data_IF_138636299367
#
_entry.id   IF_138636299367
#
_cell.length_a   1.000
_cell.length_b   1.000
_cell.length_c   1.000
_cell.angle_alpha   90.00
_cell.angle_beta   90.00
_cell.angle_gamma   90.00
#
_symmetry.space_group_name_H-M   'P 1'
#
loop_
_entity.id
_entity.type
_entity.pdbx_description
1 polymer ?
#
# COMPACT_ATOMS: atom_id res chain seq x y z
N UNK A 1 28.57 -22.01 -7.50
CA UNK A 1 27.64 -21.52 -7.23
C UNK A 1 26.78 -20.52 -8.36
N UNK A 2 25.77 -20.77 -8.69
CA UNK A 2 24.82 -19.86 -9.95
C UNK A 2 24.95 -18.97 -8.99
N UNK A 3 25.19 -17.74 -10.16
CA UNK A 3 25.01 -16.23 -9.59
C UNK A 3 22.95 -16.06 -9.60
N UNK A 4 23.23 -15.29 -8.93
CA UNK A 4 21.42 -14.93 -9.17
C UNK A 4 21.10 -14.18 -10.20
N UNK A 5 19.81 -14.51 -11.22
CA UNK A 5 19.33 -13.92 -11.87
C UNK A 5 17.70 -14.21 -12.02
N UNK A 6 16.59 -13.00 -12.36
CA UNK A 6 15.34 -12.81 -12.39
C UNK A 6 14.91 -14.01 -14.01
N UNK A 7 15.71 -14.34 -14.68
CA UNK A 7 15.31 -15.43 -15.60
C UNK A 7 15.76 -16.72 -14.91
N UNK A 8 16.94 -17.09 -14.22
CA UNK A 8 16.53 -18.14 -12.93
C UNK A 8 15.44 -18.37 -12.41
N UNK A 9 15.06 -17.42 -11.80
CA UNK A 9 14.26 -17.26 -10.62
C UNK A 9 12.16 -17.45 -11.44
N UNK A 10 12.29 -16.83 -12.40
CA UNK A 10 11.09 -17.25 -12.92
C UNK A 10 11.29 -18.57 -13.46
N UNK A 11 11.99 -19.14 -13.98
CA UNK A 11 12.50 -20.42 -14.60
C UNK A 11 12.01 -21.33 -13.41
N UNK A 12 12.85 -21.22 -12.06
CA UNK A 12 12.63 -22.34 -11.42
C UNK A 12 11.12 -22.05 -10.80
N UNK A 13 9.91 -20.70 -10.59
CA UNK A 13 8.70 -20.61 -10.34
C UNK A 13 8.06 -21.21 -11.24
N UNK A 14 8.30 -21.58 -12.78
CA UNK A 14 7.90 -22.28 -13.92
C UNK A 14 7.67 -23.59 -13.11
N UNK A 15 9.01 -24.12 -13.09
CA UNK A 15 9.22 -25.78 -12.42
C UNK A 15 8.71 -25.95 -11.38
N UNK A 16 8.28 -24.93 -10.09
CA UNK A 16 7.88 -25.69 -8.99
C UNK A 16 6.32 -26.15 -9.03
N UNK A 17 6.57 -27.53 -8.27
CA UNK A 17 5.65 -28.36 -7.81
C UNK A 17 4.75 -28.29 -6.54
N UNK A 18 4.37 -29.29 -6.38
CA UNK A 18 3.56 -29.20 -5.09
C UNK A 18 3.78 -30.37 -4.13
N UNK A 19 4.95 -30.83 -4.63
CA UNK A 19 5.92 -31.67 -3.72
C UNK A 19 6.73 -30.80 -3.14
N UNK A 20 6.92 -31.24 -1.34
CA UNK A 20 7.34 -30.70 -0.33
C UNK A 20 8.78 -30.50 -0.56
N UNK A 21 9.78 -31.52 -1.11
CA UNK A 21 10.67 -31.58 -2.07
C UNK A 21 11.18 -30.96 -2.62
N UNK A 22 10.44 -30.02 -4.25
CA UNK A 22 10.43 -29.36 -5.26
C UNK A 22 10.55 -27.63 -4.20
N UNK A 23 9.27 -27.42 -2.94
CA UNK A 23 9.09 -25.98 -2.30
C UNK A 23 10.80 -26.43 -1.45
N UNK A 24 10.69 -27.03 -0.93
CA UNK A 24 12.08 -27.24 0.15
C UNK A 24 13.00 -26.39 -0.47
N UNK A 25 13.67 -27.44 -2.18
CA UNK A 25 14.70 -27.01 -2.85
C UNK A 25 15.09 -25.76 -3.25
N UNK A 26 13.71 -24.94 -3.81
CA UNK A 26 13.77 -23.92 -4.15
C UNK A 26 13.81 -22.50 -3.12
N UNK A 27 12.57 -22.87 -2.02
CA UNK A 27 13.28 -22.13 -1.07
C UNK A 27 14.60 -21.94 -0.25
N UNK A 28 15.32 -23.11 -0.32
CA UNK A 28 16.89 -23.04 0.24
C UNK A 28 17.72 -22.14 -0.51
N UNK A 29 17.31 -22.56 -2.10
CA UNK A 29 17.93 -21.26 -3.01
C UNK A 29 17.78 -19.74 -2.88
N UNK A 30 16.30 -19.62 -2.81
CA UNK A 30 16.03 -18.15 -2.65
C UNK A 30 16.87 -17.73 -1.28
N UNK A 31 16.57 -18.80 -0.08
CA UNK A 31 17.24 -18.16 1.27
C UNK A 31 18.95 -17.83 0.98
N UNK A 32 19.39 -18.88 0.06
CA UNK A 32 21.10 -18.40 -0.51
C UNK A 32 21.30 -17.20 -0.64
N UNK A 33 19.93 -16.48 -1.84
CA UNK A 33 20.20 -15.64 -1.92
C UNK A 33 19.46 -14.32 -1.79
N UNK A 34 19.69 -14.48 -0.48
CA UNK A 34 18.85 -13.50 -0.09
C UNK A 34 19.08 -11.46 0.00
N UNK A 35 19.97 -11.13 -0.32
CA UNK A 35 20.89 -10.17 -0.67
C UNK A 35 19.91 -9.63 -1.94
N UNK A 36 19.28 -10.19 -2.39
CA UNK A 36 17.89 -9.54 -3.66
C UNK A 36 16.92 -10.02 -3.02
N UNK A 37 16.44 -10.18 -1.93
CA UNK A 37 15.09 -10.75 -1.54
C UNK A 37 13.89 -9.47 -2.06
N UNK A 38 14.15 -8.51 -2.28
CA UNK A 38 13.20 -7.62 -2.45
C UNK A 38 12.68 -7.50 -3.86
N UNK A 39 14.38 -7.71 -4.86
CA UNK A 39 13.67 -8.77 -6.60
C UNK A 39 13.36 -9.77 -6.27
N UNK A 40 13.17 -10.77 -5.35
CA UNK A 40 12.61 -12.01 -5.50
C UNK A 40 11.15 -11.72 -5.23
N UNK A 41 11.06 -11.47 -4.27
CA UNK A 41 9.69 -10.81 -3.38
C UNK A 41 8.61 -10.21 -5.20
N UNK A 42 9.58 -9.57 -5.51
CA UNK A 42 8.45 -9.06 -6.55
C UNK A 42 8.13 -9.62 -7.58
N UNK A 43 9.55 -10.56 -8.17
CA UNK A 43 8.99 -11.84 -9.27
C UNK A 43 8.28 -12.85 -8.87
N UNK A 44 8.50 -12.90 -7.43
CA UNK A 44 7.57 -14.08 -7.05
C UNK A 44 6.13 -13.66 -6.71
N UNK A 45 5.72 -12.59 -6.89
CA UNK A 45 4.33 -11.73 -6.32
C UNK A 45 3.74 -11.45 -7.65
N UNK A 46 4.76 -11.59 -8.91
CA UNK A 46 4.25 -11.59 -10.03
C UNK A 46 4.15 -12.39 -10.98
N UNK A 47 4.83 -13.87 -10.89
CA UNK A 47 4.33 -14.67 -11.51
C UNK A 47 3.40 -15.76 -10.46
N UNK A 48 2.77 -15.56 -9.29
CA UNK A 48 1.77 -15.84 -8.53
C UNK A 48 0.65 -15.22 -9.13
N UNK A 49 0.85 -14.30 -9.37
CA UNK A 49 -0.38 -13.72 -10.42
C UNK A 49 -0.65 -13.71 -11.82
N UNK A 50 0.64 -14.33 -12.50
CA UNK A 50 0.51 -15.24 -13.82
C UNK A 50 -0.26 -16.88 -13.31
N UNK A 51 0.09 -17.24 -12.33
CA UNK A 51 -0.07 -18.57 -11.86
C UNK A 51 -1.25 -18.94 -12.42
N UNK A 52 -1.77 -20.44 -12.85
CA UNK A 52 -3.25 -21.40 -12.96
C UNK A 52 -3.16 -21.55 -11.46
N UNK A 53 -4.40 -21.09 -11.44
CA UNK A 53 -5.53 -21.14 -9.97
C UNK A 53 -5.17 -22.17 -9.27
N UNK A 54 -4.42 -23.65 -9.91
CA UNK A 54 -4.18 -24.84 -8.92
C UNK A 54 -2.69 -25.17 -8.62
N UNK A 55 -2.23 -23.79 -9.11
CA UNK A 55 -0.59 -23.74 -8.59
C UNK A 55 -0.49 -22.57 -7.78
N UNK A 56 -1.33 -22.07 -7.40
CA UNK A 56 -1.37 -20.50 -6.64
C UNK A 56 -1.07 -20.76 -5.19
N UNK A 57 -1.69 -21.74 -4.45
CA UNK A 57 -1.52 -22.48 -3.14
C UNK A 57 0.27 -22.67 -2.98
N UNK A 58 0.67 -23.45 -4.17
CA UNK A 58 1.71 -23.96 -4.01
C UNK A 58 2.58 -22.68 -3.97
N UNK A 59 2.50 -21.42 -4.60
CA UNK A 59 3.34 -20.20 -4.33
C UNK A 59 3.00 -19.92 -3.28
N UNK A 60 2.41 -19.88 -2.39
CA UNK A 60 1.79 -19.59 -1.19
C UNK A 60 2.72 -20.26 -0.27
N UNK A 61 2.70 -21.81 -0.17
CA UNK A 61 3.35 -22.70 0.38
C UNK A 61 5.07 -22.31 0.39
N UNK A 62 5.66 -22.05 -0.78
CA UNK A 62 6.91 -21.74 -1.16
C UNK A 62 7.10 -19.75 -0.04
N UNK A 63 6.33 -19.13 -0.21
CA UNK A 63 6.50 -18.05 0.95
C UNK A 63 6.63 -18.37 2.12
N UNK A 64 5.71 -19.12 2.56
CA UNK A 64 5.53 -19.56 3.81
C UNK A 64 7.17 -20.22 4.44
N UNK A 65 7.57 -21.27 3.52
CA UNK A 65 8.88 -21.90 3.97
C UNK A 65 9.95 -21.34 3.85
N UNK A 66 9.76 -19.93 2.83
CA UNK A 66 11.17 -19.29 2.52
C UNK A 66 11.09 -18.08 4.13
N UNK A 67 9.98 -17.06 4.48
CA UNK A 67 9.36 -16.73 5.36
C UNK A 67 10.00 -17.29 6.93
N UNK A 68 9.32 -18.19 7.08
CA UNK A 68 9.87 -19.47 8.36
C UNK A 68 11.58 -19.79 8.70
N UNK A 69 11.72 -19.93 7.15
CA UNK A 69 13.50 -20.42 7.43
C UNK A 69 14.55 -19.51 7.03
N UNK A 70 14.19 -17.88 6.72
CA UNK A 70 14.97 -16.92 6.23
C UNK A 70 14.81 -16.36 7.97
N UNK A 71 14.21 -16.69 9.01
CA UNK A 71 14.43 -15.54 10.03
C UNK A 71 15.36 -15.73 10.87
N UNK A 72 16.40 -16.98 10.49
CA UNK A 72 17.60 -17.35 11.62
C UNK A 72 18.77 -16.69 10.55
N UNK A 73 18.77 -16.03 9.48
CA UNK A 73 19.61 -15.45 8.81
C UNK A 73 19.24 -13.68 8.74
N UNK A 74 18.26 -13.07 9.09
CA UNK A 74 17.80 -11.87 8.49
C UNK A 74 16.32 -11.96 8.42
N UNK A 75 15.83 -10.67 8.63
CA UNK A 75 14.30 -10.39 9.07
C UNK A 75 13.97 -10.09 7.20
N UNK A 76 14.95 -9.24 6.47
CA UNK A 76 14.80 -8.78 4.92
C UNK A 76 13.56 -9.79 3.99
N UNK A 77 13.23 -11.13 4.24
CA UNK A 77 12.23 -11.65 3.27
C UNK A 77 10.81 -11.52 4.01
N UNK A 78 10.81 -11.38 5.72
CA UNK A 78 9.89 -10.98 6.65
C UNK A 78 9.18 -9.42 5.71
N UNK A 79 10.43 -8.68 6.20
CA UNK A 79 9.66 -7.23 5.59
C UNK A 79 9.37 -7.04 3.99
N UNK A 80 10.26 -7.61 3.05
CA UNK A 80 9.38 -7.59 1.93
C UNK A 80 8.35 -8.22 1.13
N UNK A 81 7.66 -9.79 1.83
CA UNK A 81 6.79 -9.90 2.02
C UNK A 81 5.95 -9.41 2.87
N UNK A 82 5.82 -9.12 3.32
CA UNK A 82 4.88 -8.22 4.42
C UNK A 82 4.07 -7.20 3.26
N UNK A 83 4.74 -6.10 2.37
CA UNK A 83 4.45 -5.46 1.72
C UNK A 83 3.99 -6.35 0.44
N UNK A 84 3.96 -7.23 -0.12
CA UNK A 84 2.59 -7.76 -1.23
C UNK A 84 1.81 -8.87 -0.67
N UNK A 85 1.96 -9.33 0.76
CA UNK A 85 1.34 -10.80 1.45
C UNK A 85 -0.83 -10.21 1.11
N UNK A 86 -1.02 -8.82 1.64
CA UNK A 86 -2.24 -8.40 1.55
C UNK A 86 -3.11 -9.05 0.04
N UNK A 87 -2.28 -8.06 -0.89
CA UNK A 87 -3.13 -8.59 -2.35
C UNK A 87 -2.42 -9.78 -2.80
N UNK A 88 -1.44 -10.48 -2.53
CA UNK A 88 -1.01 -11.89 -2.59
C UNK A 88 -2.62 -12.61 -2.48
N UNK A 89 -2.80 -12.82 -1.11
CA UNK A 89 -3.97 -13.50 -0.38
C UNK A 89 -5.43 -12.88 -0.84
N UNK A 90 -5.65 -11.83 -1.50
CA UNK A 90 -6.78 -11.40 -1.72
C UNK A 90 -7.34 -11.81 -2.82
N UNK A 91 -5.83 -12.02 -4.21
CA UNK A 91 -6.13 -12.37 -5.15
C UNK A 91 -5.86 -13.81 -5.21
N UNK A 92 -5.53 -14.42 -4.50
CA UNK A 92 -5.88 -16.23 -4.43
C UNK A 92 -6.87 -16.35 -3.86
N UNK A 93 -7.53 -15.69 -2.83
CA UNK A 93 -9.14 -16.12 -1.98
C UNK A 93 -10.54 -15.81 -3.40
N UNK A 94 -10.08 -14.88 -4.24
CA UNK A 94 -10.57 -14.56 -5.90
C UNK A 94 -10.97 -15.05 -6.25
N UNK A 95 -9.81 -16.52 -6.22
CA UNK A 95 -10.13 -17.56 -7.31
C UNK A 95 -10.03 -19.09 -6.57
N UNK A 96 -10.03 -18.80 -5.35
CA UNK A 96 -9.70 -19.87 -4.38
C UNK A 96 -11.34 -20.92 -3.99
N UNK A 97 -11.49 -22.02 -3.71
CA UNK A 97 -12.65 -22.74 -3.28
C UNK A 97 -12.02 -22.55 -1.97
N UNK A 98 -13.65 -23.03 -0.73
CA UNK A 98 -13.67 -22.95 0.51
C UNK A 98 -12.69 -24.08 0.87
N UNK A 99 -11.76 -25.28 0.03
CA UNK A 99 -11.00 -26.15 0.31
C UNK A 99 -9.58 -25.41 0.25
N UNK A 100 -8.81 -24.83 -0.49
CA UNK A 100 -7.98 -23.32 -0.33
C UNK A 100 -7.58 -22.36 0.43
N UNK A 101 -9.56 -21.92 0.36
CA UNK A 101 -9.52 -20.83 1.77
C UNK A 101 -8.88 -21.63 3.00
N UNK A 102 -9.54 -22.71 3.11
CA UNK A 102 -8.80 -22.71 4.70
C UNK A 102 -7.40 -23.65 4.68
N UNK A 103 -6.80 -23.92 3.54
CA UNK A 103 -5.13 -24.04 3.89
C UNK A 103 -4.57 -22.45 4.17
N UNK A 104 -4.54 -21.26 3.11
CA UNK A 104 -4.82 -19.71 3.29
C UNK A 104 -4.65 -19.98 5.40
N UNK A 105 -5.88 -19.84 5.65
CA UNK A 105 -6.07 -19.97 6.87
C UNK A 105 -5.01 -20.63 8.02
N UNK A 106 -4.65 -21.69 7.70
CA UNK A 106 -4.12 -22.53 8.03
C UNK A 106 -2.48 -21.90 8.37
N UNK A 107 -2.06 -21.85 7.00
CA UNK A 107 -0.72 -20.76 6.90
C UNK A 107 -0.59 -19.39 7.56
N UNK A 108 -1.57 -18.73 7.67
CA UNK A 108 -1.99 -17.31 8.77
C UNK A 108 -2.00 -17.66 10.21
N UNK A 109 -1.93 -18.67 10.57
CA UNK A 109 -2.40 -19.13 12.07
C UNK A 109 -0.95 -19.93 12.35
N UNK A 110 -0.14 -20.39 11.65
CA UNK A 110 0.81 -20.77 12.20
C UNK A 110 2.59 -19.58 11.83
N UNK A 111 1.92 -18.45 11.32
CA UNK A 111 2.65 -17.16 11.15
C UNK A 111 2.42 -16.28 12.64
N UNK A 112 1.16 -16.47 12.65
CA UNK A 112 0.60 -16.07 14.33
C UNK A 112 1.23 -17.05 15.84
N UNK A 113 1.41 -18.14 15.44
CA UNK A 113 1.77 -19.03 16.41
C UNK A 113 3.05 -18.89 16.63
N UNK A 114 3.91 -18.56 15.34
CA UNK A 114 5.38 -18.49 15.03
C UNK A 114 6.00 -17.12 15.47
N UNK A 115 5.02 -16.12 16.12
CA UNK A 115 5.26 -14.89 16.00
C UNK A 115 6.11 -14.25 14.19
N UNK A 116 5.66 -14.47 13.35
CA UNK A 116 6.20 -14.03 12.39
C UNK A 116 5.87 -12.97 11.93
N UNK A 117 4.55 -12.56 12.12
CA UNK A 117 4.07 -11.18 11.63
C UNK A 117 3.32 -10.67 13.25
N UNK A 118 2.90 -9.28 13.06
CA UNK A 118 1.22 -8.81 14.06
C UNK A 118 0.90 -9.29 14.37
N UNK A 119 0.15 -9.87 15.17
CA UNK A 119 -1.17 -10.05 15.23
C UNK A 119 -2.67 -9.35 14.52
N UNK A 120 -2.34 -7.69 14.62
CA UNK A 120 -2.97 -6.49 13.29
C UNK A 120 -3.07 -7.09 12.32
N UNK A 121 -1.41 -7.12 11.32
CA UNK A 121 -1.52 -7.79 9.94
C UNK A 121 -1.72 -8.90 10.09
N UNK A 122 -2.14 -9.89 10.58
CA UNK A 122 -2.78 -11.42 10.43
C UNK A 122 -3.82 -11.52 10.65
N UNK A 123 -4.76 -10.39 11.40
CA UNK A 123 -6.02 -9.98 11.35
C UNK A 123 -6.29 -9.31 9.87
N UNK A 124 -6.12 -8.53 9.77
CA UNK A 124 -6.12 -7.76 7.74
C UNK A 124 -5.74 -9.14 6.79
N UNK A 125 -4.63 -10.16 6.78
CA UNK A 125 -4.52 -10.92 5.99
C UNK A 125 -6.22 -12.05 5.79
N UNK A 126 -6.66 -12.14 7.18
CA UNK A 126 -7.87 -12.98 7.20
C UNK A 126 -8.88 -12.43 6.42
N UNK A 127 -9.15 -11.04 6.89
CA UNK A 127 -10.15 -10.35 5.67
C UNK A 127 -9.88 -10.13 4.57
N UNK A 128 -8.66 -10.08 4.45
CA UNK A 128 -8.71 -10.19 3.02
C UNK A 128 -8.85 -11.14 1.97
N UNK A 129 -9.29 -12.73 2.50
CA UNK A 129 -9.51 -13.69 2.24
C UNK A 129 -10.91 -14.19 2.43
N UNK A 130 -11.46 -13.25 3.32
CA UNK A 130 -13.36 -13.45 3.70
C UNK A 130 -13.85 -12.57 2.81
N UNK A 131 -13.54 -11.22 2.92
CA UNK A 131 -14.24 -10.18 1.48
C UNK A 131 -14.53 -10.38 -0.10
N UNK A 132 -14.25 -11.71 -0.10
CA UNK A 132 -14.44 -12.06 -1.52
C UNK A 132 -15.96 -12.88 -1.60
N UNK A 133 -16.50 -13.25 -0.61
CA UNK A 133 -18.08 -13.67 -0.21
C UNK A 133 -19.41 -13.08 -0.36
N UNK A 134 -18.75 -11.78 -1.41
CA UNK A 134 -20.00 -10.91 -1.82
C UNK A 134 -20.36 -11.42 -3.09
N UNK A 135 -21.57 -11.47 -3.44
CA UNK A 135 -22.09 -12.14 -5.46
C UNK A 135 -21.31 -11.06 -6.18
N UNK A 136 -20.19 -11.03 -6.31
CA UNK A 136 -20.34 -9.91 -7.91
C UNK A 136 -20.30 -10.37 -9.07
N UNK A 137 -20.91 -10.52 -10.41
CA UNK A 137 -21.02 -11.46 -11.74
C UNK A 137 -18.96 -11.14 -12.04
N UNK A 138 -18.71 -11.84 -13.11
CA UNK A 138 -17.87 -11.77 -13.46
C UNK A 138 -17.82 -10.62 -14.58
N UNK A 139 -17.05 -9.69 -14.85
CA UNK A 139 -16.11 -9.14 -16.37
C UNK A 139 -16.90 -8.29 -16.80
N UNK A 140 -16.73 -7.32 -17.23
CA UNK A 140 -14.96 -6.43 -17.74
C UNK A 140 -14.98 -5.05 -16.83
N UNK A 141 -13.28 -4.98 -16.60
CA UNK A 141 -12.62 -3.79 -16.28
C UNK A 141 -12.88 -2.54 -16.33
N UNK A 142 -13.33 -1.70 -15.48
CA UNK A 142 -11.95 -0.79 -15.10
C UNK A 142 -12.23 -0.02 -13.65
N UNK A 143 -11.92 -0.13 -12.94
CA UNK A 143 -11.41 0.41 -11.43
C UNK A 143 -10.17 0.48 -11.30
N UNK A 144 -9.11 1.57 -11.78
CA UNK A 144 -7.53 1.34 -11.13
C UNK A 144 -7.71 2.64 -9.98
N UNK A 145 -6.85 2.54 -8.98
CA UNK A 145 -5.85 3.40 -7.98
C UNK A 145 -4.45 2.67 -8.08
N UNK A 146 -3.80 2.61 -9.04
CA UNK A 146 -2.81 3.84 -9.45
C UNK A 146 -1.80 3.45 -8.18
N UNK A 147 -0.18 2.72 -8.90
CA UNK A 147 0.79 3.32 -8.28
C UNK A 147 1.13 3.40 -9.71
N UNK A 148 2.34 4.34 -9.95
CA UNK A 148 3.06 5.31 -11.62
C UNK A 148 3.79 3.83 -12.02
N UNK A 149 3.85 3.53 -13.03
CA UNK A 149 4.91 4.18 -14.10
C UNK A 149 4.68 4.07 -15.17
N UNK A 150 4.86 4.60 -16.80
CA UNK A 150 5.20 4.25 -18.27
C UNK A 150 3.80 3.78 -18.65
N UNK A 151 3.09 4.77 -19.95
CA UNK A 151 2.64 4.13 -20.73
C UNK A 151 3.13 4.79 -22.08
N UNK A 152 3.15 3.23 -22.70
CA UNK A 152 3.35 3.31 -24.52
C UNK A 152 1.83 3.78 -25.22
N UNK A 153 1.55 4.50 -26.00
CA UNK A 153 0.95 4.94 -27.10
C UNK A 153 0.65 3.11 -27.56
N UNK A 154 -0.81 3.28 -27.33
CA UNK A 154 -1.24 2.64 -28.66
C UNK A 154 -2.62 3.99 -28.94
N UNK A 155 -2.06 3.93 -30.42
CA UNK A 155 -3.62 5.23 -31.14
C UNK A 155 -4.68 4.49 -31.29
N UNK A 156 -5.83 5.26 -31.30
CA UNK A 156 -6.90 5.30 -31.73
C UNK A 156 -7.21 6.93 -31.34
N UNK A 157 -7.07 8.14 -32.42
CA UNK A 157 -7.31 9.40 -32.88
C UNK A 157 -9.09 10.03 -32.36
N UNK A 158 -8.51 11.13 -32.21
CA UNK A 158 -9.10 12.27 -32.03
C UNK A 158 -9.28 13.20 -30.94
N UNK A 159 -8.52 14.03 -30.50
CA UNK A 159 -8.82 15.49 -29.86
C UNK A 159 -8.09 15.76 -28.34
N UNK A 160 -6.50 15.55 -28.89
CA UNK A 160 -5.72 15.79 -27.46
C UNK A 160 -4.99 17.25 -27.54
N UNK A 161 -5.77 18.07 -26.47
CA UNK A 161 -4.78 19.40 -26.37
C UNK A 161 -5.29 19.87 -25.24
N UNK A 162 -5.65 19.04 -24.14
CA UNK A 162 -6.01 19.86 -22.73
C UNK A 162 -5.90 19.37 -21.61
N UNK A 163 -5.57 18.10 -21.52
CA UNK A 163 -4.79 17.48 -20.40
C UNK A 163 -3.12 17.78 -19.46
N UNK A 164 -2.43 18.86 -20.61
CA UNK A 164 -1.23 19.10 -19.65
C UNK A 164 -1.45 20.62 -18.94
N UNK A 165 -2.17 20.53 -17.54
CA UNK A 165 -2.07 21.32 -16.76
C UNK A 165 -2.75 20.95 -15.45
N UNK A 166 -1.56 20.50 -14.71
CA UNK A 166 -1.84 20.47 -13.39
C UNK A 166 -3.09 19.81 -12.77
N UNK A 167 -2.82 18.66 -11.92
CA UNK A 167 -3.65 18.54 -10.78
C UNK A 167 -3.41 19.70 -9.77
N UNK A 168 -4.21 20.21 -8.96
CA UNK A 168 -4.22 21.52 -8.33
C UNK A 168 -3.43 20.83 -7.31
N UNK A 169 -2.27 21.26 -7.14
CA UNK A 169 -1.13 20.28 -6.24
C UNK A 169 -1.60 21.48 -4.73
N UNK A 170 -2.40 20.87 -3.45
CA UNK A 170 -2.53 21.32 -1.92
C UNK A 170 -1.48 22.33 -2.17
N UNK A 171 -2.02 24.00 -2.32
CA UNK A 171 -0.83 24.76 -2.05
C UNK A 171 -0.82 24.91 -0.62
N UNK A 172 -1.72 24.63 -0.18
CA UNK A 172 -1.94 24.91 1.47
C UNK A 172 -0.51 24.42 1.85
N UNK A 173 0.68 24.70 1.91
CA UNK A 173 1.54 25.07 2.95
C UNK A 173 1.54 24.44 4.75
N UNK A 174 0.58 25.04 5.24
CA UNK A 174 0.23 24.58 6.47
C UNK A 174 -0.28 23.25 6.81
N UNK A 175 -1.30 22.47 5.77
CA UNK A 175 -1.46 21.17 5.82
C UNK A 175 -0.58 20.28 5.66
N UNK A 176 0.47 20.69 4.87
CA UNK A 176 1.45 19.53 4.71
C UNK A 176 2.70 20.08 6.29
N UNK A 177 2.54 20.84 6.20
CA UNK A 177 3.35 20.98 7.60
C UNK A 177 2.82 20.43 8.90
N UNK A 178 1.26 20.12 8.84
CA UNK A 178 1.24 19.42 10.52
C UNK A 178 0.76 18.46 10.11
N UNK A 179 0.83 17.69 8.71
CA UNK A 179 1.45 16.60 8.24
C UNK A 179 2.82 16.07 8.87
N UNK A 180 3.96 16.72 8.34
CA UNK A 180 5.28 16.77 8.39
C UNK A 180 5.30 16.35 10.16
N UNK A 181 4.51 17.42 10.86
CA UNK A 181 4.89 17.44 12.38
C UNK A 181 4.33 16.03 12.59
N UNK A 182 3.22 15.68 12.93
CA UNK A 182 2.47 14.75 13.39
C UNK A 182 3.38 13.65 13.45
N UNK A 183 3.73 13.47 11.75
CA UNK A 183 4.72 12.25 11.60
C UNK A 183 5.69 12.04 12.29
N UNK A 184 6.61 13.19 12.58
CA UNK A 184 7.27 12.85 13.22
C UNK A 184 7.35 12.29 14.99
N UNK A 185 6.04 13.42 15.48
CA UNK A 185 5.92 12.74 16.70
C UNK A 185 5.59 11.33 16.70
N UNK A 186 4.67 10.69 15.58
CA UNK A 186 4.41 9.59 15.78
C UNK A 186 5.49 8.60 16.02
N UNK A 187 6.87 8.47 15.17
CA UNK A 187 7.72 8.33 15.06
C UNK A 187 8.98 8.45 16.50
N UNK A 188 8.89 9.62 17.06
CA UNK A 188 9.75 9.56 18.52
C UNK A 188 8.95 9.01 19.02
N UNK A 189 7.68 8.69 19.08
CA UNK A 189 7.16 7.97 20.47
C UNK A 189 7.45 6.13 20.07
N UNK A 190 7.15 5.94 18.83
CA UNK A 190 7.96 4.60 18.30
C UNK A 190 9.09 3.94 19.61
N UNK A 191 9.83 4.99 19.64
CA UNK A 191 11.25 4.95 20.30
C UNK A 191 11.06 5.34 21.78
N UNK A 192 9.86 5.35 22.33
CA UNK A 192 9.48 6.21 24.00
C UNK A 192 10.08 4.61 24.72
N UNK A 193 10.45 5.14 26.27
CA UNK A 193 10.49 4.22 27.50
C UNK A 193 9.75 3.31 27.97
N UNK A 194 8.19 3.29 27.40
CA UNK A 194 7.45 2.38 27.31
C UNK A 194 8.31 0.92 26.23
N UNK A 195 8.40 1.71 24.86
CA UNK A 195 9.33 0.46 24.41
C UNK A 195 10.61 -0.21 24.67
N UNK A 196 11.03 0.59 26.00
CA UNK A 196 12.43 -0.15 26.52
C UNK A 196 11.81 -1.36 27.10
N UNK A 197 12.21 -2.67 26.56
CA UNK A 197 11.55 -4.07 27.02
C UNK A 197 13.32 -4.18 28.11
N UNK A 198 14.20 -3.74 27.48
CA UNK A 198 15.14 -4.80 28.37
C UNK A 198 15.04 -3.74 29.75
N UNK A 199 15.06 -2.58 30.10
CA UNK A 199 15.33 -1.98 31.16
C UNK A 199 13.95 -2.78 32.61
N UNK A 200 12.95 -2.10 31.83
CA UNK A 200 11.49 -3.52 32.21
C UNK A 200 11.73 -4.43 32.75
N UNK A 201 13.00 -5.33 32.05
CA UNK A 201 12.77 -6.46 32.38
C UNK A 201 13.90 -6.37 33.30
N UNK A 202 14.82 -5.49 33.69
CA UNK A 202 16.09 -5.47 34.27
C UNK A 202 14.91 -5.16 35.77
N UNK A 203 14.21 -4.02 35.45
CA UNK A 203 13.13 -3.48 36.95
C UNK A 203 12.47 -4.93 37.21
N UNK A 204 12.18 -5.62 36.62
CA UNK A 204 11.44 -6.87 37.20
C UNK A 204 12.37 -8.07 38.00
N UNK A 205 13.31 -7.65 37.61
CA UNK A 205 14.37 -8.94 38.30
C UNK A 205 15.07 -8.60 39.10
N UNK A 206 14.05 -7.38 39.60
CA UNK A 206 15.29 -6.40 41.27
C UNK A 206 14.33 -7.73 42.28
N UNK A 207 15.65 -8.06 43.55
CA UNK A 207 15.43 -8.69 44.30
C UNK A 207 14.60 -8.35 45.05
N UNK A 208 13.48 -9.17 45.83
CA UNK A 208 12.51 -8.46 46.82
C UNK A 208 13.05 -8.16 47.92
N UNK A 209 15.13 -8.22 48.11
CA UNK A 209 15.25 -7.48 49.26
C UNK A 209 15.80 -5.97 48.76
N UNK A 210 15.32 -5.58 47.90
CA UNK A 210 16.02 -4.17 47.97
C UNK A 210 14.49 -3.50 48.13
N UNK A 211 13.40 -4.10 47.92
CA UNK A 211 12.12 -3.63 47.86
C UNK A 211 11.20 -3.99 49.51
N UNK A 212 12.23 -5.34 50.37
CA UNK A 212 10.99 -5.54 51.64
C UNK A 212 11.83 -5.20 52.17
N UNK A 213 12.09 -4.53 53.48
CA UNK A 213 12.25 -3.68 54.49
C UNK A 213 12.54 -5.08 55.49
N UNK A 214 11.38 -5.71 55.44
CA UNK A 214 11.21 -7.08 56.49
C UNK A 214 12.36 -8.08 56.42
N UNK A 215 12.73 -8.09 55.22
CA UNK A 215 13.89 -9.56 54.85
C UNK A 215 15.46 -8.46 55.35
N UNK A 216 15.88 -7.76 55.76
CA UNK A 216 17.44 -7.06 56.24
C UNK A 216 17.34 -7.80 57.41
N UNK A 217 16.61 -8.53 58.39
CA UNK A 217 16.61 -8.77 59.54
C UNK A 217 17.17 -10.48 59.35
N UNK A 218 17.29 -10.79 57.33
CA UNK A 218 18.25 -12.39 57.07
C UNK A 218 19.44 -12.13 56.54
N UNK A 219 20.18 -10.72 56.74
CA UNK A 219 21.32 -10.03 56.53
C UNK A 219 22.27 -10.17 57.92
N UNK A 220 23.09 -11.41 57.70
CA UNK A 220 23.46 -11.56 59.38
C UNK A 220 24.86 -11.17 59.10
N UNK A 221 25.66 -10.92 58.16
CA UNK A 221 27.03 -10.15 57.91
C UNK A 221 27.11 -9.15 56.96
N UNK A 222 28.42 -8.61 57.52
CA UNK A 222 28.75 -7.06 57.13
C UNK A 222 28.75 -7.03 55.42
N UNK A 223 29.38 -8.54 54.56
CA UNK A 223 29.69 -7.69 53.48
C UNK A 223 28.36 -8.42 52.38
N UNK A 224 27.45 -9.22 52.92
CA UNK A 224 26.51 -9.41 52.60
C UNK A 224 25.38 -7.86 52.74
N UNK A 225 25.60 -7.20 53.84
CA UNK A 225 24.94 -5.89 53.93
C UNK A 225 25.41 -5.11 53.04
N UNK A 226 26.83 -4.95 52.90
CA UNK A 226 27.63 -4.14 51.84
C UNK A 226 27.06 -4.87 50.23
N UNK A 227 26.76 -5.64 49.81
CA UNK A 227 25.80 -5.88 48.54
C UNK A 227 25.02 -5.84 48.35
N UNK A 228 24.37 -5.81 49.17
CA UNK A 228 22.78 -5.61 49.35
C UNK A 228 22.87 -3.82 48.64
N UNK A 229 23.60 -2.92 49.88
CA UNK A 229 23.57 -1.78 49.64
C UNK A 229 24.23 -1.31 48.09
N UNK A 230 24.91 -2.15 47.55
CA UNK A 230 25.37 -1.50 46.40
C UNK A 230 24.38 -1.65 45.42
N UNK A 231 23.69 -2.75 45.36
CA UNK A 231 22.59 -3.23 44.64
C UNK A 231 21.09 -2.55 45.01
N UNK A 232 20.76 -1.58 46.09
CA UNK A 232 20.07 -0.81 46.78
C UNK A 232 20.10 0.69 45.53
N UNK A 233 21.10 1.13 46.00
CA UNK A 233 21.82 2.26 45.03
C UNK A 233 21.42 2.19 43.90
N UNK A 234 22.09 0.84 43.19
CA UNK A 234 22.23 0.79 41.56
C UNK A 234 20.18 0.63 41.25
N UNK A 235 19.48 0.00 41.63
CA UNK A 235 17.83 0.15 41.64
C UNK A 235 17.45 1.43 41.86
N UNK A 236 17.91 1.75 42.97
CA UNK A 236 16.99 3.14 42.72
C UNK A 236 17.66 4.54 42.16
N UNK A 237 18.65 4.65 41.10
CA UNK A 237 19.00 5.45 40.08
C UNK A 237 18.30 4.80 39.01
N UNK A 238 18.33 3.39 38.80
CA UNK A 238 17.58 2.76 37.72
C UNK A 238 16.02 3.10 37.37
N UNK A 239 15.42 2.88 39.17
CA UNK A 239 14.06 3.43 39.03
C UNK A 239 13.61 4.93 38.78
N UNK A 240 14.69 5.69 39.10
CA UNK A 240 14.46 7.37 38.89
C UNK A 240 15.00 7.72 37.91
N UNK A 241 15.98 7.05 36.54
CA UNK A 241 15.38 7.50 35.67
C UNK A 241 14.27 6.72 34.87
N UNK A 242 14.45 6.03 35.04
CA UNK A 242 13.09 4.88 34.07
C UNK A 242 11.93 6.11 34.18
N UNK A 243 11.39 5.99 35.76
CA UNK A 243 10.56 7.14 36.19
C UNK A 243 10.32 8.49 35.11
N UNK A 244 11.60 9.01 35.60
CA UNK A 244 11.69 10.63 34.58
C UNK A 244 11.89 10.21 33.24
N UNK A 245 12.09 9.02 32.78
CA UNK A 245 11.84 8.74 31.42
C UNK A 245 10.52 8.90 31.21
N UNK A 246 9.31 7.63 31.58
CA UNK A 246 8.61 7.43 31.60
C UNK A 246 7.31 8.96 31.90
N UNK A 247 7.94 9.64 32.78
CA UNK A 247 7.22 11.26 32.96
C UNK A 247 7.10 12.04 32.10
N UNK A 248 8.35 12.19 30.90
CA UNK A 248 8.89 12.50 29.33
C UNK A 248 7.36 12.01 28.73
N UNK A 249 7.42 11.08 28.76
CA UNK A 249 7.02 10.14 27.39
C UNK A 249 5.53 10.12 28.08
N UNK A 250 4.86 9.91 28.99
CA UNK A 250 3.77 10.79 29.42
C UNK A 250 3.32 12.02 28.52
N UNK A 251 3.92 12.83 28.53
CA UNK A 251 3.64 14.55 27.95
C UNK A 251 3.95 14.63 26.81
N UNK A 252 4.61 13.69 26.08
CA UNK A 252 4.90 13.49 24.41
C UNK A 252 3.44 12.86 24.35
N UNK A 253 2.66 12.21 24.94
CA UNK A 253 1.19 11.36 24.23
C UNK A 253 0.78 12.66 24.78
N UNK A 254 0.57 13.18 25.92
CA UNK A 254 -0.52 14.60 25.95
C UNK A 254 -0.41 15.39 24.65
N UNK A 255 0.66 15.62 24.59
CA UNK A 255 0.89 16.31 23.44
C UNK A 255 0.16 16.11 22.06
N UNK A 256 0.84 14.55 21.52
CA UNK A 256 0.22 13.99 20.72
C UNK A 256 -0.90 14.34 20.57
N UNK A 257 -1.84 13.41 21.43
CA UNK A 257 -3.59 13.69 21.40
C UNK A 257 -3.79 14.85 21.26
N UNK A 258 -3.22 16.00 21.43
CA UNK A 258 -3.62 17.10 20.90
C UNK A 258 -3.53 17.22 19.75
N UNK A 259 -2.19 17.24 19.00
CA UNK A 259 -1.62 17.23 17.65
C UNK A 259 -2.98 16.43 16.81
N UNK A 260 -3.19 15.08 17.04
CA UNK A 260 -4.14 14.32 16.50
C UNK A 260 -5.45 14.54 16.48
N UNK A 261 -5.98 15.34 17.52
CA UNK A 261 -7.40 16.04 17.49
C UNK A 261 -7.62 17.20 16.53
N UNK A 262 -6.42 18.07 16.41
CA UNK A 262 -6.64 19.40 15.87
C UNK A 262 -6.49 19.18 14.25
N UNK A 263 -5.48 17.85 13.93
CA UNK A 263 -5.34 17.16 12.49
C UNK A 263 -6.59 16.48 12.21
N UNK A 264 -7.64 15.95 12.93
CA UNK A 264 -8.54 15.10 12.70
C UNK A 264 -9.72 16.47 12.13
N UNK A 265 -9.42 17.16 13.32
CA UNK A 265 -10.76 18.53 13.04
C UNK A 265 -10.25 19.12 11.36
N UNK A 266 -9.26 19.45 10.84
CA UNK A 266 -8.43 20.30 10.23
C UNK A 266 -9.20 19.64 8.89
N UNK A 267 -8.66 18.05 8.95
CA UNK A 267 -8.92 17.08 7.62
C UNK A 267 -10.57 16.79 7.52
N UNK A 268 -11.43 16.91 8.53
CA UNK A 268 -12.55 17.48 8.17
C UNK A 268 -13.17 18.33 7.64
N UNK A 269 -12.68 19.42 7.77
CA UNK A 269 -12.79 20.99 6.89
C UNK A 269 -12.32 20.82 5.94
N UNK A 270 -11.01 20.40 5.39
CA UNK A 270 -10.71 20.20 4.19
C UNK A 270 -11.47 18.76 3.44
N UNK A 271 -12.29 18.16 4.04
CA UNK A 271 -12.58 16.95 3.30
C UNK A 271 -14.17 17.68 2.98
N UNK A 272 -14.95 18.58 3.50
CA UNK A 272 -15.85 19.48 3.36
C UNK A 272 -15.63 20.29 2.01
N UNK A 273 -14.49 21.33 2.47
CA UNK A 273 -14.55 22.21 1.18
C UNK A 273 -13.87 21.07 -0.13
N UNK A 274 -13.42 20.06 -0.32
CA UNK A 274 -12.93 19.27 -1.57
C UNK A 274 -14.35 18.63 -2.11
N UNK A 275 -15.50 18.29 -1.28
CA UNK A 275 -16.29 17.92 -1.84
C UNK A 275 -17.34 18.81 -2.38
N UNK A 276 -17.39 20.29 -1.96
CA UNK A 276 -18.09 20.60 -2.53
C UNK A 276 -17.29 21.64 -3.55
N UNK A 277 -16.22 21.65 -3.45
CA UNK A 277 -15.09 21.68 -5.00
C UNK A 277 -15.46 20.68 -6.27
N UNK A 278 -15.96 19.67 -6.10
CA UNK A 278 -16.08 18.50 -6.52
C UNK A 278 -17.69 18.66 -7.06
N UNK A 279 -18.64 19.02 -6.61
CA UNK A 279 -19.90 19.27 -6.79
C UNK A 279 -19.80 20.17 -7.83
N UNK A 280 -19.32 21.52 -7.49
CA UNK A 280 -19.13 22.83 -8.44
C UNK A 280 -18.57 22.09 -10.11
N UNK A 281 -17.20 21.16 -9.96
CA UNK A 281 -16.61 20.85 -11.09
C UNK A 281 -17.75 19.87 -11.83
N UNK A 282 -18.70 19.09 -11.60
CA UNK A 282 -19.92 18.58 -12.09
C UNK A 282 -20.56 18.77 -12.29
N UNK A 283 -20.60 20.30 -11.97
CA UNK A 283 -21.91 20.95 -12.45
C UNK A 283 -21.41 22.22 -13.62
N UNK A 284 -19.77 22.56 -13.41
CA UNK A 284 -19.60 22.67 -14.97
C UNK A 284 -19.41 21.88 -15.82
N UNK A 285 -18.88 20.02 -15.76
CA UNK A 285 -18.85 19.41 -16.73
C UNK A 285 -20.19 19.31 -17.93
N UNK A 286 -21.47 19.44 -16.68
CA UNK A 286 -22.80 18.91 -17.05
C UNK A 286 -23.56 20.00 -17.77
N UNK A 287 -22.44 21.00 -17.67
CA UNK A 287 -22.93 22.61 -18.49
C UNK A 287 -21.97 22.65 -20.26
N UNK A 288 -20.23 21.85 -19.67
CA UNK A 288 -20.21 22.40 -20.96
C UNK A 288 -20.66 20.75 -21.99
N UNK A 289 -21.20 19.53 -21.17
CA UNK A 289 -21.87 18.62 -21.80
C UNK A 289 -22.99 18.79 -22.68
N UNK A 290 -23.79 19.97 -21.96
CA UNK A 290 -25.16 20.55 -22.55
C UNK A 290 -24.27 21.44 -24.04
N UNK A 291 -23.44 22.43 -23.64
CA UNK A 291 -22.90 23.03 -24.88
C UNK A 291 -22.66 21.77 -25.93
N UNK A 292 -21.52 20.99 -25.53
CA UNK A 292 -21.40 20.27 -26.75
C UNK A 292 -22.36 19.61 -27.29
N UNK A 293 -23.71 19.34 -26.72
CA UNK A 293 -24.40 18.35 -27.64
C UNK A 293 -25.35 19.83 -28.41
N UNK A 294 -25.72 20.69 -28.32
CA UNK A 294 -26.35 21.82 -28.57
C UNK A 294 -25.27 22.45 -29.84
N UNK A 295 -23.86 22.19 -29.79
CA UNK A 295 -23.05 22.43 -31.15
C UNK A 295 -22.83 21.49 -31.86
N UNK A 296 -23.28 20.25 -31.56
CA UNK A 296 -23.23 19.09 -32.83
C UNK A 296 -24.77 19.47 -33.53
N UNK A 297 -25.57 19.48 -32.77
CA UNK A 297 -26.77 20.22 -33.31
C UNK A 297 -26.93 21.21 -34.28
N UNK A 298 -25.85 22.09 -33.94
CA UNK A 298 -25.73 23.22 -34.49
C UNK A 298 -24.77 22.99 -35.95
N UNK A 299 -23.68 22.55 -35.91
CA UNK A 299 -23.17 21.98 -36.67
C UNK A 299 -24.03 21.29 -37.98
N UNK A 300 -24.39 20.50 -37.90
CA UNK A 300 -25.53 19.73 -38.94
C UNK A 300 -26.45 20.53 -39.54
N UNK A 301 -26.75 21.91 -38.65
CA UNK A 301 -27.86 22.80 -39.38
C UNK A 301 -27.23 24.35 -40.49
N UNK A 302 -25.83 23.62 -40.05
CA UNK A 302 -24.90 24.80 -41.19
C UNK A 302 -25.04 23.92 -42.67
N UNK A 303 -25.10 24.92 -43.21
CA UNK A 303 -24.55 24.51 -45.24
C UNK A 303 -23.34 23.93 -44.91
N UNK A 304 -23.62 22.73 -45.98
CA UNK A 304 -22.04 22.00 -46.00
C UNK A 304 -21.83 23.29 -47.47
N UNK A 305 -20.63 24.13 -47.43
CA UNK A 305 -20.01 24.80 -48.56
C UNK A 305 -19.74 23.45 -49.71
N UNK A 306 -19.00 22.43 -49.01
CA UNK A 306 -18.94 21.51 -50.30
C UNK A 306 -19.44 21.19 -51.39
N UNK A 307 -21.08 21.24 -51.06
CA UNK A 307 -21.78 20.80 -51.72
C UNK A 307 -22.83 21.87 -52.99
N UNK A 308 -22.25 22.91 -52.48
CA UNK A 308 -22.61 23.72 -53.44
C UNK A 308 -21.49 23.52 -54.89
N UNK A 309 -22.19 23.61 -56.09
CA UNK A 309 -21.98 23.25 -57.24
C UNK A 309 -20.62 24.74 -57.35
N UNK A 310 -19.63 23.85 -58.01
CA UNK A 310 -17.94 23.94 -58.45
C UNK A 310 -18.44 25.47 -59.34
N UNK A 311 -18.75 26.74 -59.32
CA UNK A 311 -18.70 27.62 -59.84
C UNK A 311 -17.99 28.04 -61.09
N UNK A 312 -16.68 26.28 -61.15
CA UNK A 312 -15.43 26.79 -62.11
C UNK A 312 -15.80 26.42 -63.27
N UNK A 313 -16.85 25.58 -63.40
CA UNK A 313 -17.27 25.30 -64.78
C UNK A 313 -18.25 26.40 -65.38
N UNK A 314 -17.75 27.27 -66.29
CA UNK A 314 -17.98 28.51 -66.64
C UNK A 314 -19.71 28.16 -67.36
N UNK A 315 -20.77 28.96 -66.34
CA UNK A 315 -21.99 29.06 -66.76
C UNK A 315 -21.96 29.24 -68.73
N UNK A 316 -22.97 28.29 -69.11
CA UNK A 316 -22.95 28.75 -70.42
C UNK A 316 -22.88 29.96 -71.15
N UNK A 317 -22.61 30.50 -71.96
CA UNK A 317 -22.81 31.82 -72.15
C UNK A 317 -24.11 31.51 -72.58
N UNK A 318 -24.51 33.07 -71.85
CA UNK A 318 -25.84 33.51 -72.16
C UNK A 318 -26.29 34.34 -73.53
N UNK A 319 -27.46 33.38 -74.14
CA UNK A 319 -27.65 33.75 -76.03
C UNK A 319 -27.37 35.14 -76.22
N UNK A 320 -26.84 34.99 -77.76
CA UNK A 320 -26.53 36.61 -78.17
C UNK A 320 -27.22 37.24 -78.35
N UNK A 321 -27.90 38.87 -78.08
CA UNK A 321 -29.01 39.78 -78.34
C UNK A 321 -29.21 39.10 -79.86
N UNK A 322 -29.04 38.64 -80.70
CA UNK A 322 -29.06 37.87 -81.95
C UNK A 322 -29.90 36.90 -82.42
N UNK A 323 -29.44 35.84 -81.28
CA UNK A 323 -30.60 34.79 -80.92
C UNK A 323 -32.16 35.02 -80.67
N UNK A 324 -31.89 36.27 -79.86
CA UNK A 324 -33.18 36.65 -79.15
C UNK A 324 -33.93 37.48 -80.59
N UNK A 325 -33.88 37.26 -81.90
CA UNK A 325 -34.52 38.28 -82.49
C UNK A 325 -34.39 37.70 -83.55
N UNK A 326 -34.29 36.52 -83.90
CA UNK A 326 -34.22 35.77 -85.13
C UNK A 326 -35.71 35.26 -85.24
N UNK A 327 -36.19 36.07 -86.09
CA UNK A 327 -37.59 34.91 -86.50
C UNK A 327 -37.41 34.66 -88.19
N UNK A 328 -37.88 33.55 -88.18
CA UNK A 328 -37.64 32.56 -89.26
C UNK A 328 -36.78 31.62 -89.31
#
# INVERSE_FOLDING_TARGET
MSSFSESALEKKLSELSSSQQSVQTLSLWIIHHRKHSALIVKVWHRELKKAKSNRKLTFLYLANDVIQNSKKKGPEFTKDFESVLVDACSHVASEADEGCKKHMERLLNIWKERNLYRSDFIQQLKLAIEDTNSPRPSEEKKAVKRSYQKIQEEEDDEDDDYRSHNSPHNTDVSATQLTEELVKALQDLENAASGDAAVRQKIASLPQEVQDVSLLEKITDKEAADKLSKTVDEACLLLAEYNGRLAAELEDRRQLARMLTEYISSQKEALMEREKKLEEYKQKLARVTQVRKELKSHIQSLPDLSLLPNVTGGLAPLPSAGDLFSTD
#
